data_IF_333360477784
#
_entry.id   IF_333360477784
#
_cell.length_a   1.000
_cell.length_b   1.000
_cell.length_c   1.000
_cell.angle_alpha   90.00
_cell.angle_beta   90.00
_cell.angle_gamma   90.00
#
_symmetry.space_group_name_H-M   'P 1'
#
loop_
_entity.id
_entity.type
_entity.pdbx_description
1 polymer ?
#
# COMPACT_ATOMS: atom_id res chain seq x y z
N UNK A 1 17.85 -16.64 -33.10
CA UNK A 1 17.30 -16.22 -31.48
C UNK A 1 15.93 -14.67 -32.40
N UNK A 2 14.80 -15.43 -32.14
CA UNK A 2 13.91 -14.29 -32.84
C UNK A 2 13.85 -12.39 -32.00
N UNK A 3 13.99 -12.00 -32.19
CA UNK A 3 13.97 -10.81 -31.26
C UNK A 3 12.40 -10.64 -31.46
N UNK A 4 12.18 -10.31 -30.23
CA UNK A 4 10.75 -10.49 -30.15
C UNK A 4 9.99 -8.58 -30.64
N UNK A 5 9.29 -8.96 -31.01
CA UNK A 5 8.88 -7.72 -32.29
C UNK A 5 9.07 -6.27 -30.85
N UNK A 6 10.22 -5.35 -31.63
CA UNK A 6 10.14 -3.95 -31.15
C UNK A 6 8.86 -2.96 -31.05
N UNK A 7 8.42 -2.70 -30.03
CA UNK A 7 7.47 -1.84 -30.35
C UNK A 7 7.59 -0.54 -31.31
N UNK A 8 6.35 -0.43 -32.14
CA UNK A 8 6.64 0.55 -33.19
C UNK A 8 5.34 1.87 -32.65
N UNK A 9 5.84 2.79 -32.55
CA UNK A 9 4.78 3.68 -32.42
C UNK A 9 4.18 3.95 -33.67
N UNK A 10 2.85 4.58 -33.77
CA UNK A 10 1.95 4.51 -34.64
C UNK A 10 2.72 6.18 -35.55
N UNK A 11 2.41 5.66 -37.03
CA UNK A 11 3.06 7.17 -37.94
C UNK A 11 2.76 8.61 -37.42
N UNK A 12 3.81 9.38 -37.73
CA UNK A 12 3.87 11.27 -37.49
C UNK A 12 2.50 11.31 -37.65
N UNK A 13 1.40 12.43 -36.70
CA UNK A 13 -0.15 13.23 -37.79
C UNK A 13 -1.04 12.16 -36.99
N UNK A 14 -0.79 10.71 -36.79
CA UNK A 14 -1.71 9.92 -36.12
C UNK A 14 -2.41 10.41 -35.02
N UNK A 15 -3.49 10.46 -34.88
CA UNK A 15 -4.16 10.77 -33.22
C UNK A 15 -3.97 8.98 -32.88
N UNK A 16 -3.51 9.00 -31.53
CA UNK A 16 -3.48 8.01 -31.07
C UNK A 16 -4.23 7.82 -30.02
N UNK A 17 -4.96 6.29 -30.63
CA UNK A 17 -6.05 5.52 -29.44
C UNK A 17 -5.85 5.05 -28.12
N UNK A 18 -7.15 5.17 -27.47
CA UNK A 18 -6.85 4.34 -26.11
C UNK A 18 -6.26 2.83 -26.19
N UNK A 19 -5.88 2.41 -27.08
CA UNK A 19 -5.14 1.30 -27.15
C UNK A 19 -3.93 1.06 -27.43
N UNK A 20 -3.87 2.15 -28.37
CA UNK A 20 -1.96 2.62 -29.13
C UNK A 20 -1.31 3.46 -27.48
N UNK A 21 -2.13 3.68 -26.60
CA UNK A 21 -1.61 4.89 -25.76
C UNK A 21 -1.29 3.44 -24.64
N UNK A 22 -2.12 2.50 -24.00
CA UNK A 22 -1.78 1.31 -23.62
C UNK A 22 -0.91 0.89 -24.25
N UNK A 23 -0.75 0.36 -25.51
CA UNK A 23 0.31 -0.46 -25.95
C UNK A 23 2.18 0.12 -25.52
N UNK A 24 1.72 1.23 -25.44
CA UNK A 24 3.04 2.57 -25.96
C UNK A 24 3.63 2.41 -24.08
N UNK A 25 2.66 2.46 -23.37
CA UNK A 25 2.97 1.93 -21.94
C UNK A 25 3.57 1.14 -21.70
N UNK A 26 2.65 -0.17 -22.11
CA UNK A 26 3.35 -1.35 -21.86
C UNK A 26 4.75 -2.04 -22.38
N UNK A 27 5.04 -1.37 -23.46
CA UNK A 27 5.94 -1.53 -24.45
C UNK A 27 7.28 -1.04 -23.22
N UNK A 28 6.85 0.32 -22.80
CA UNK A 28 8.32 1.19 -22.11
C UNK A 28 8.44 0.42 -20.68
N UNK A 29 7.30 -0.26 -19.93
CA UNK A 29 7.13 -0.73 -18.58
C UNK A 29 7.83 -2.36 -18.87
N UNK A 30 7.79 -2.93 -20.06
CA UNK A 30 8.67 -4.08 -20.62
C UNK A 30 10.25 -3.84 -20.92
N UNK A 31 10.45 -2.73 -21.71
CA UNK A 31 12.14 -2.47 -21.79
C UNK A 31 12.75 -1.66 -20.25
N UNK A 32 12.50 -1.35 -19.45
CA UNK A 32 13.36 -1.31 -18.27
C UNK A 32 14.21 0.12 -18.53
N UNK A 33 13.53 0.84 -19.75
CA UNK A 33 14.37 2.19 -20.01
C UNK A 33 13.34 3.38 -18.99
N UNK A 34 14.20 3.87 -18.79
CA UNK A 34 13.98 5.75 -18.41
C UNK A 34 13.03 5.83 -19.48
N UNK A 35 11.82 6.92 -19.19
CA UNK A 35 10.62 7.29 -19.94
C UNK A 35 11.46 8.56 -20.95
N UNK A 36 12.42 9.40 -20.19
CA UNK A 36 12.71 10.17 -21.92
C UNK A 36 14.47 8.83 -22.77
N UNK A 37 14.90 8.13 -22.36
CA UNK A 37 15.03 6.51 -23.15
C UNK A 37 14.57 6.21 -24.26
N UNK A 38 13.47 5.81 -23.59
CA UNK A 38 12.05 5.11 -24.40
C UNK A 38 11.66 6.43 -25.64
N UNK A 39 10.92 7.62 -25.22
CA UNK A 39 10.47 8.44 -26.38
C UNK A 39 12.01 8.58 -27.10
N UNK A 40 13.17 9.07 -26.53
CA UNK A 40 14.15 8.97 -27.85
C UNK A 40 14.37 7.70 -28.44
N UNK A 41 14.28 6.39 -28.19
CA UNK A 41 14.83 5.14 -29.29
C UNK A 41 12.99 5.42 -30.02
N UNK A 42 12.42 5.75 -29.58
CA UNK A 42 11.36 5.55 -30.24
C UNK A 42 10.42 6.90 -30.85
N UNK A 43 11.68 7.72 -31.54
CA UNK A 43 10.98 9.37 -31.65
C UNK A 43 9.63 9.74 -31.71
N UNK A 44 9.53 9.70 -30.10
CA UNK A 44 8.10 9.65 -29.42
C UNK A 44 8.36 11.27 -29.66
N UNK A 45 7.29 12.38 -29.40
CA UNK A 45 7.48 14.18 -28.92
C UNK A 45 7.12 13.73 -27.50
N UNK A 46 8.22 14.71 -26.77
CA UNK A 46 8.37 14.96 -25.47
C UNK A 46 7.23 15.39 -24.85
N UNK A 47 6.91 14.24 -24.24
CA UNK A 47 5.73 14.19 -23.28
C UNK A 47 4.66 13.39 -23.61
N UNK A 48 4.54 13.08 -24.95
CA UNK A 48 3.13 12.10 -25.06
C UNK A 48 3.56 10.79 -24.20
N UNK A 49 4.51 10.10 -23.82
CA UNK A 49 4.66 8.84 -22.95
C UNK A 49 4.08 9.29 -21.53
N UNK A 50 4.65 10.88 -21.41
CA UNK A 50 4.32 10.92 -20.13
C UNK A 50 2.61 11.20 -19.93
N UNK A 51 1.88 11.80 -20.97
CA UNK A 51 0.91 11.73 -20.80
C UNK A 51 -0.09 10.80 -20.84
N UNK A 52 -0.06 9.84 -21.39
CA UNK A 52 -0.38 8.49 -21.47
C UNK A 52 -0.31 7.98 -20.43
N UNK A 53 1.07 7.97 -19.59
CA UNK A 53 1.34 6.89 -18.30
C UNK A 53 0.30 7.89 -17.59
N UNK A 54 -0.18 8.86 -17.00
CA UNK A 54 -0.40 9.32 -16.62
C UNK A 54 -2.21 9.12 -16.97
N UNK A 55 -2.58 9.15 -17.69
CA UNK A 55 -4.19 8.65 -18.50
C UNK A 55 -4.80 7.68 -17.85
N UNK A 56 -3.30 6.39 -18.48
CA UNK A 56 -3.83 4.45 -18.39
C UNK A 56 -3.71 4.43 -16.67
N UNK A 57 -2.98 5.02 -15.92
CA UNK A 57 -3.22 5.13 -14.23
C UNK A 57 -4.20 5.29 -13.91
N UNK A 58 -5.05 6.77 -14.17
CA UNK A 58 -6.51 7.55 -13.56
C UNK A 58 -7.33 6.15 -14.28
N UNK A 59 -7.14 5.71 -15.75
CA UNK A 59 -8.05 4.89 -16.05
C UNK A 59 -8.14 3.36 -15.59
N UNK A 60 -6.89 2.60 -15.34
CA UNK A 60 -7.20 1.46 -13.99
C UNK A 60 -7.82 2.08 -12.67
N UNK A 61 -7.46 2.77 -12.29
CA UNK A 61 -8.45 3.19 -11.05
C UNK A 61 -10.02 3.23 -11.21
N UNK A 62 -10.39 4.01 -12.40
CA UNK A 62 -11.57 3.62 -12.70
C UNK A 62 -12.24 1.98 -13.07
N UNK A 63 -11.46 1.04 -13.25
CA UNK A 63 -11.63 -0.36 -13.84
C UNK A 63 -12.17 -0.79 -12.40
N UNK A 64 -13.23 -1.27 -12.36
CA UNK A 64 -13.80 -2.50 -11.83
C UNK A 64 -13.32 -2.43 -10.20
N UNK A 65 -13.87 -1.85 -9.21
CA UNK A 65 -13.55 -2.17 -7.61
C UNK A 65 -13.56 -4.05 -7.28
N UNK A 66 -12.04 -4.34 -7.32
CA UNK A 66 -12.39 -5.63 -6.89
C UNK A 66 -12.05 -5.55 -5.18
N UNK A 67 -13.34 -6.71 -5.02
CA UNK A 67 -13.01 -7.30 -3.45
C UNK A 67 -11.80 -8.04 -3.59
N UNK A 68 -10.77 -7.64 -2.73
CA UNK A 68 -9.64 -8.77 -2.31
C UNK A 68 -10.10 -9.13 -0.99
N UNK A 69 -9.90 -10.73 -0.81
CA UNK A 69 -9.83 -11.80 0.43
C UNK A 69 -8.84 -10.66 1.29
N UNK A 70 -9.81 -9.86 2.51
CA UNK A 70 -8.94 -9.64 3.78
C UNK A 70 -9.40 -10.80 5.05
N UNK A 71 -7.75 -11.15 4.92
CA UNK A 71 -7.75 -11.79 6.36
C UNK A 71 -7.80 -10.99 7.49
N UNK A 72 -9.12 -10.95 7.94
CA UNK A 72 -9.26 -10.27 9.27
C UNK A 72 -8.24 -11.01 10.22
N UNK A 73 -7.17 -9.91 10.78
CA UNK A 73 -6.57 -9.79 12.02
C UNK A 73 -7.80 -9.80 13.16
N UNK A 74 -7.66 -10.80 13.76
CA UNK A 74 -8.34 -10.68 15.28
C UNK A 74 -8.24 -9.49 15.73
N UNK A 75 -9.51 -8.82 16.21
CA UNK A 75 -9.53 -7.64 16.52
C UNK A 75 -8.45 -7.40 17.55
N UNK A 76 -8.02 -6.63 17.14
CA UNK A 76 -6.46 -5.69 18.16
C UNK A 76 -7.23 -5.64 19.45
N UNK A 77 -6.95 -6.34 20.28
CA UNK A 77 -7.59 -6.96 22.00
C UNK A 77 -7.54 -5.58 22.80
N UNK A 78 -8.41 -4.63 22.36
CA UNK A 78 -8.50 -3.38 23.01
C UNK A 78 -8.75 -3.66 24.21
N UNK A 79 -7.28 -3.34 25.10
CA UNK A 79 -7.57 -3.22 26.60
C UNK A 79 -8.39 -2.12 27.08
N UNK A 80 -9.59 -2.47 27.20
CA UNK A 80 -10.55 -1.93 27.73
C UNK A 80 -10.20 -0.78 28.98
N UNK A 81 -9.08 -1.56 29.72
CA UNK A 81 -8.56 -1.16 30.94
C UNK A 81 -6.99 -0.82 30.90
N UNK A 82 -6.47 0.41 31.31
CA UNK A 82 -4.84 0.16 31.21
C UNK A 82 -4.76 0.71 32.80
N UNK A 83 -3.94 -0.07 33.81
CA UNK A 83 -3.52 0.25 35.25
C UNK A 83 -2.36 0.42 34.90
N UNK A 84 -1.92 1.91 35.42
CA UNK A 84 0.04 2.35 35.60
C UNK A 84 -0.03 1.81 37.58
N UNK A 85 0.76 1.55 37.46
CA UNK A 85 1.96 1.50 38.95
C UNK A 85 3.23 1.34 38.92
N UNK A 86 3.75 2.16 39.14
CA UNK A 86 4.68 2.89 39.03
C UNK A 86 5.40 2.71 37.54
N UNK A 87 6.68 1.99 37.34
CA UNK A 87 6.78 1.75 35.66
C UNK A 87 6.00 0.75 35.11
N UNK A 88 5.52 0.10 35.32
CA UNK A 88 4.78 -1.31 35.36
C UNK A 88 3.23 -0.70 34.51
N UNK A 89 2.55 -1.29 33.03
CA UNK A 89 1.46 -1.10 32.44
C UNK A 89 0.89 -2.66 32.76
N UNK A 90 -0.34 -2.08 32.88
CA UNK A 90 -1.49 -3.49 33.08
C UNK A 90 -2.12 -3.85 31.97
N UNK A 91 -2.10 -4.38 31.04
CA UNK A 91 -3.29 -4.01 30.39
C UNK A 91 -4.43 -5.43 30.57
N UNK A 92 -5.72 -4.82 30.85
CA UNK A 92 -6.64 -6.40 31.63
C UNK A 92 -8.36 -6.14 30.49
N UNK A 93 -8.78 -7.19 29.61
CA UNK A 93 -10.29 -7.23 29.76
C UNK A 93 -11.11 -7.18 30.59
N UNK A 94 -11.34 -5.57 30.72
CA UNK A 94 -12.40 -5.49 31.74
C UNK A 94 -13.63 -7.01 32.03
N UNK A 95 -14.24 -7.45 30.33
CA UNK A 95 -15.36 -8.59 31.03
C UNK A 95 -14.88 -9.87 31.27
N UNK A 96 -13.35 -9.81 31.86
CA UNK A 96 -12.82 -11.32 31.80
C UNK A 96 -12.50 -11.03 33.42
N UNK A 97 -12.08 -9.76 33.75
CA UNK A 97 -11.13 -9.85 35.48
C UNK A 97 -12.04 -8.49 36.45
N UNK A 98 -12.90 -9.45 37.68
CA UNK A 98 -13.50 -8.59 38.16
C UNK A 98 -12.87 -7.19 38.74
N UNK A 99 -13.61 -6.25 38.82
CA UNK A 99 -12.70 -5.09 39.88
C UNK A 99 -11.74 -5.20 40.89
N UNK A 100 -12.54 -6.30 41.50
CA UNK A 100 -11.75 -6.71 43.08
C UNK A 100 -10.58 -7.28 42.94
N UNK A 101 -10.78 -8.08 42.12
CA UNK A 101 -9.27 -9.15 41.76
C UNK A 101 -8.44 -8.17 41.29
N UNK A 102 -8.28 -7.14 40.28
CA UNK A 102 -7.56 -6.18 40.41
C UNK A 102 -7.02 -5.21 40.82
N UNK A 103 -7.91 -4.56 41.54
CA UNK A 103 -7.74 -3.79 43.08
C UNK A 103 -6.69 -4.97 43.93
N UNK A 104 -6.89 -6.08 44.35
CA UNK A 104 -6.63 -6.58 45.29
C UNK A 104 -4.57 -6.76 44.48
N UNK A 105 -4.75 -7.29 43.30
CA UNK A 105 -3.48 -7.40 42.58
C UNK A 105 -2.57 -6.34 42.40
N UNK A 106 -3.34 -4.58 42.44
CA UNK A 106 -2.53 -3.52 42.50
C UNK A 106 -2.30 -3.04 43.76
N UNK A 107 -2.62 -3.67 44.81
CA UNK A 107 -2.59 -3.47 46.29
C UNK A 107 -1.11 -4.54 47.14
N UNK A 108 -1.39 -5.72 46.43
CA UNK A 108 -0.19 -6.54 46.61
C UNK A 108 1.31 -5.86 45.96
N UNK A 109 1.19 -5.69 44.42
CA UNK A 109 2.16 -4.49 43.81
C UNK A 109 2.63 -3.15 44.83
N UNK A 110 2.24 -2.20 44.91
CA UNK A 110 2.34 -1.38 45.63
C UNK A 110 3.00 -1.80 47.53
N UNK A 111 2.49 -2.84 47.92
CA UNK A 111 2.73 -2.98 49.00
C UNK A 111 4.07 -3.98 48.77
N UNK A 112 4.69 -4.71 47.82
CA UNK A 112 5.88 -5.03 47.70
C UNK A 112 6.84 -4.34 47.31
N UNK A 113 7.24 -2.84 47.49
CA UNK A 113 8.28 -2.13 47.17
C UNK A 113 8.71 -2.02 48.09
N UNK A 114 10.42 -2.57 48.32
CA UNK A 114 11.20 -2.61 49.30
C UNK A 114 11.09 -1.35 49.84
N UNK A 115 10.79 -0.81 51.36
CA UNK A 115 11.43 1.05 51.54
C UNK A 115 12.72 0.55 51.43
N UNK A 116 13.14 1.67 50.37
CA UNK A 116 14.08 2.16 50.46
C UNK A 116 14.81 2.96 51.80
#
# INVERSE_FOLDING_TARGET
MSRGSEWTAPASGVRWTTADGRAAVRAWKRSGLTLAEFERRHELGSGRLRWWKRRVATEGTRGAVKFVPMLASEPAVVAEVVVHVGEVEIEVRADRVSAQWLAQLVSEMITLRPKT
#
